data_IF_362951586205
#
_entry.id   IF_362951586205
#
_cell.length_a   1.000
_cell.length_b   1.000
_cell.length_c   1.000
_cell.angle_alpha   90.00
_cell.angle_beta   90.00
_cell.angle_gamma   90.00
#
_symmetry.space_group_name_H-M   'P 1'
#
loop_
_entity.id
_entity.type
_entity.pdbx_description
1 polymer ?
#
# COMPACT_ATOMS: atom_id res chain seq x y z
N UNK A 1 -27.88 -23.99 -11.41
CA UNK A 1 -28.20 -24.10 -11.15
C UNK A 1 -27.69 -24.36 -11.08
N UNK A 2 -26.94 -24.00 -11.04
CA UNK A 2 -27.14 -24.53 -10.50
C UNK A 2 -26.06 -23.82 -10.10
N UNK A 3 -25.81 -23.90 -10.42
CA UNK A 3 -25.83 -24.27 -9.91
C UNK A 3 -25.08 -24.10 -9.15
N UNK A 4 -25.53 -23.57 -9.64
CA UNK A 4 -25.05 -24.14 -8.69
C UNK A 4 -24.43 -23.87 -8.05
N UNK A 5 -24.54 -24.21 -8.41
CA UNK A 5 -24.14 -24.00 -7.52
C UNK A 5 -23.04 -24.19 -7.65
N UNK A 6 -23.48 -24.25 -7.45
CA UNK A 6 -23.14 -24.46 -7.24
C UNK A 6 -22.76 -24.20 -7.11
N UNK A 7 -22.58 -24.16 -7.08
CA UNK A 7 -22.42 -24.14 -6.38
C UNK A 7 -21.40 -24.51 -6.22
N UNK A 8 -22.00 -24.39 -6.33
CA UNK A 8 -21.47 -24.64 -5.65
C UNK A 8 -20.59 -24.61 -5.04
N UNK A 9 -20.71 -24.85 -5.06
CA UNK A 9 -20.93 -25.28 -4.27
C UNK A 9 -20.26 -25.07 -3.63
N UNK A 10 -19.66 -25.22 -3.99
CA UNK A 10 -19.79 -25.75 -2.88
C UNK A 10 -19.10 -25.38 -2.55
N UNK A 11 -19.02 -25.35 -1.91
CA UNK A 11 -18.55 -25.46 -0.99
C UNK A 11 -17.50 -25.85 -0.88
N UNK A 12 -17.69 -26.52 -0.51
CA UNK A 12 -17.34 -26.58 0.04
C UNK A 12 -16.33 -26.57 0.79
N UNK A 13 -16.34 -27.14 1.67
CA UNK A 13 -15.73 -26.91 2.47
C UNK A 13 -15.34 -25.44 2.43
N UNK A 14 -15.41 -25.16 3.05
CA UNK A 14 -14.98 -24.14 3.13
C UNK A 14 -14.98 -23.43 4.30
N UNK A 15 -13.89 -23.83 5.91
CA UNK A 15 -13.84 -23.53 6.68
C UNK A 15 -12.76 -22.62 6.55
N UNK A 16 -12.35 -22.53 5.31
CA UNK A 16 -11.40 -21.97 4.83
C UNK A 16 -11.96 -20.78 4.15
N UNK A 17 -13.38 -20.55 4.29
CA UNK A 17 -14.13 -19.60 3.75
C UNK A 17 -13.67 -18.23 4.55
N UNK A 18 -13.25 -18.80 6.03
CA UNK A 18 -12.72 -17.04 6.72
C UNK A 18 -11.68 -16.68 6.19
N UNK A 19 -10.49 -17.16 5.47
CA UNK A 19 -9.56 -17.53 5.03
C UNK A 19 -9.54 -16.70 3.57
N UNK A 20 -10.60 -16.21 3.15
CA UNK A 20 -10.64 -15.37 2.11
C UNK A 20 -10.23 -14.52 1.98
N UNK A 21 -8.91 -14.30 1.12
CA UNK A 21 -8.46 -13.15 0.66
C UNK A 21 -9.24 -12.01 -0.41
N UNK A 22 -8.69 -11.00 -0.14
CA UNK A 22 -9.05 -9.86 -1.28
C UNK A 22 -8.97 -10.37 -2.62
N UNK A 23 -9.80 -10.12 -3.88
CA UNK A 23 -9.74 -10.52 -5.02
C UNK A 23 -8.34 -9.74 -5.55
N UNK A 24 -8.06 -8.81 -4.81
CA UNK A 24 -6.41 -7.94 -5.42
C UNK A 24 -5.26 -8.25 -4.88
N UNK A 25 -4.66 -8.58 -6.16
CA UNK A 25 -3.28 -8.67 -6.24
C UNK A 25 -2.22 -7.43 -6.22
N UNK A 26 -2.95 -6.08 -5.19
CA UNK A 26 -2.39 -5.40 -5.11
C UNK A 26 -1.32 -5.58 -3.41
N UNK A 27 -0.05 -5.42 -4.04
CA UNK A 27 1.27 -5.46 -2.41
C UNK A 27 1.95 -4.22 -2.43
N UNK A 28 1.71 -4.27 -1.01
CA UNK A 28 3.30 -3.68 -0.74
C UNK A 28 4.67 -3.59 -0.78
N UNK A 29 5.10 -3.66 -1.76
CA UNK A 29 6.21 -4.06 -2.47
C UNK A 29 7.52 -4.02 -1.22
N UNK A 30 7.87 -2.52 -0.76
CA UNK A 30 8.69 -1.99 0.09
C UNK A 30 8.54 -0.69 0.44
N UNK A 31 9.38 -0.54 1.61
CA UNK A 31 9.07 0.52 2.36
C UNK A 31 10.33 1.13 2.27
N UNK A 32 10.73 2.13 1.77
CA UNK A 32 11.72 3.34 2.11
C UNK A 32 12.17 4.42 3.03
N UNK A 33 12.36 3.67 4.39
CA UNK A 33 12.12 4.44 5.48
C UNK A 33 13.90 4.65 5.79
N UNK A 34 13.75 5.82 6.66
CA UNK A 34 14.73 6.04 7.44
C UNK A 34 16.12 6.54 5.81
N UNK A 35 15.65 7.17 4.96
CA UNK A 35 16.64 7.62 4.30
C UNK A 35 17.46 8.84 4.76
N UNK A 36 18.86 8.28 4.23
CA UNK A 36 20.19 8.65 5.04
C UNK A 36 20.17 9.21 6.07
N UNK A 37 20.27 9.22 7.51
CA UNK A 37 20.94 10.15 8.43
C UNK A 37 20.11 10.75 8.96
N UNK A 38 19.82 12.12 8.74
CA UNK A 38 19.08 13.22 9.39
C UNK A 38 17.82 13.09 8.61
N UNK A 39 16.82 13.47 9.60
CA UNK A 39 15.39 14.24 9.33
C UNK A 39 15.29 15.42 8.98
N UNK A 40 15.78 15.91 7.63
CA UNK A 40 15.54 16.85 7.48
C UNK A 40 14.14 17.23 6.44
N UNK A 41 13.79 18.49 5.74
CA UNK A 41 13.01 18.56 5.58
C UNK A 41 12.59 17.92 3.70
N UNK A 42 13.88 18.70 3.49
CA UNK A 42 13.98 18.36 1.87
C UNK A 42 14.33 16.74 1.30
N UNK A 43 14.33 15.64 2.76
CA UNK A 43 14.56 14.76 2.22
C UNK A 43 13.45 13.92 2.55
N UNK A 44 12.12 14.33 2.56
CA UNK A 44 10.95 13.89 2.73
C UNK A 44 10.39 12.96 1.80
N UNK A 45 10.83 13.04 0.46
CA UNK A 45 10.52 12.63 -0.29
C UNK A 45 11.20 11.55 -0.68
N UNK A 46 12.35 11.14 -0.28
CA UNK A 46 13.11 9.98 -0.23
C UNK A 46 12.73 8.74 1.01
N UNK A 47 11.88 9.25 1.76
CA UNK A 47 10.81 7.93 2.30
C UNK A 47 9.54 8.18 1.57
N UNK A 48 9.39 6.59 1.01
CA UNK A 48 8.06 6.42 0.18
C UNK A 48 7.83 4.59 0.52
N UNK A 49 6.55 4.74 0.24
CA UNK A 49 5.97 2.93 -0.12
C UNK A 49 5.97 2.90 -1.66
N UNK A 50 6.13 2.17 -1.88
CA UNK A 50 5.81 1.07 -3.55
C UNK A 50 5.46 -0.04 -3.18
N UNK A 51 3.66 0.13 -3.87
CA UNK A 51 2.91 -0.68 -4.30
C UNK A 51 3.11 -1.06 -5.74
N UNK A 52 2.53 -2.61 -5.91
CA UNK A 52 2.81 -2.89 -7.41
C UNK A 52 1.80 -4.08 -7.60
N UNK A 53 1.03 -4.26 -8.90
CA UNK A 53 -0.15 -4.58 -9.23
C UNK A 53 0.68 -5.80 -9.53
N UNK A 54 0.48 -6.96 -8.90
CA UNK A 54 0.59 -8.35 -9.27
C UNK A 54 -0.08 -9.14 -9.93
N UNK A 55 -1.13 -8.69 -9.93
CA UNK A 55 -2.26 -9.12 -10.55
C UNK A 55 -2.55 -9.11 -12.11
N UNK A 56 -3.07 -9.62 -12.52
CA UNK A 56 -3.68 -9.36 -14.21
C UNK A 56 -4.87 -8.24 -14.88
N UNK A 57 -5.43 -8.31 -13.50
CA UNK A 57 -6.16 -7.02 -14.03
C UNK A 57 -6.31 -5.41 -13.35
N UNK A 58 -6.65 -4.67 -14.14
CA UNK A 58 -6.64 -3.40 -14.10
C UNK A 58 -7.29 -2.75 -12.93
N UNK A 59 -7.04 -2.31 -11.58
CA UNK A 59 -7.37 -2.02 -10.06
C UNK A 59 -7.46 -0.76 -10.20
N UNK A 60 -8.76 -0.14 -9.78
CA UNK A 60 -8.78 1.37 -9.44
C UNK A 60 -8.26 1.26 -8.02
N UNK A 61 -7.48 2.27 -7.45
CA UNK A 61 -7.17 2.50 -6.00
C UNK A 61 -7.89 3.73 -5.31
N UNK A 62 -9.11 4.12 -6.18
CA UNK A 62 -9.96 5.18 -5.97
C UNK A 62 -10.77 4.77 -4.44
N UNK A 63 -10.23 5.63 -3.18
CA UNK A 63 -10.78 5.46 -2.04
C UNK A 63 -10.04 4.80 -1.25
N UNK A 64 -8.66 4.10 -1.51
CA UNK A 64 -8.00 2.97 -0.88
C UNK A 64 -7.13 4.08 0.07
N UNK A 65 -6.89 3.57 1.11
CA UNK A 65 -5.99 4.15 1.93
C UNK A 65 -4.72 3.13 2.08
N UNK A 66 -3.83 3.74 3.25
CA UNK A 66 -2.31 3.56 3.15
C UNK A 66 -2.32 3.81 4.84
N UNK A 67 -1.94 3.12 6.03
CA UNK A 67 -1.89 3.69 7.02
C UNK A 67 -0.25 3.15 7.80
N UNK A 68 0.35 3.72 8.23
CA UNK A 68 1.47 3.30 9.49
C UNK A 68 0.84 2.63 10.27
N UNK A 69 1.16 1.97 11.72
CA UNK A 69 0.79 0.97 12.08
C UNK A 69 1.83 1.72 13.55
N UNK A 70 0.76 2.11 14.42
CA UNK A 70 1.41 3.39 15.39
C UNK A 70 0.80 2.35 16.76
N UNK A 71 1.77 1.22 17.28
CA UNK A 71 1.43 0.59 18.09
C UNK A 71 1.38 1.19 19.40
N UNK A 72 2.29 2.27 19.71
CA UNK A 72 1.93 2.90 20.65
C UNK A 72 0.99 3.96 21.42
N UNK A 73 -0.09 4.07 20.38
CA UNK A 73 -1.59 4.43 20.69
C UNK A 73 -1.15 5.72 20.06
N UNK A 74 -0.38 6.05 19.34
CA UNK A 74 -0.43 7.51 19.26
C UNK A 74 -1.10 7.67 17.27
N UNK A 75 -1.63 9.10 17.16
CA UNK A 75 -2.28 8.93 16.06
C UNK A 75 -1.75 7.97 14.65
N UNK A 76 -2.19 7.18 14.18
CA UNK A 76 -2.15 6.86 12.51
C UNK A 76 -2.20 8.13 11.80
N UNK A 77 -1.17 7.52 11.27
CA UNK A 77 -1.43 8.83 9.68
C UNK A 77 -1.87 7.65 8.71
N UNK A 78 -2.92 8.29 7.82
CA UNK A 78 -3.61 8.04 6.64
C UNK A 78 -3.66 8.65 5.30
N UNK A 79 -2.89 7.85 4.66
CA UNK A 79 -3.22 8.50 3.13
C UNK A 79 -4.10 8.20 2.74
N UNK A 80 -4.95 8.56 1.24
CA UNK A 80 -6.17 8.35 0.88
C UNK A 80 -5.80 8.38 -0.59
N UNK A 81 -5.95 7.68 -1.44
CA UNK A 81 -5.50 7.32 -2.79
C UNK A 81 -6.37 8.51 -3.59
N UNK A 82 -6.04 8.98 -4.75
CA UNK A 82 -6.67 9.89 -5.06
C UNK A 82 -8.08 8.92 -6.18
N UNK A 83 -9.09 9.62 -6.78
CA UNK A 83 -10.10 8.98 -7.20
C UNK A 83 -9.21 8.64 -9.02
N UNK A 84 -8.55 9.07 -9.56
CA UNK A 84 -7.92 9.04 -10.79
C UNK A 84 -6.69 7.92 -11.12
N UNK A 85 -6.35 7.42 -9.44
CA UNK A 85 -5.22 6.60 -9.53
C UNK A 85 -6.32 4.77 -10.09
N UNK A 86 -4.90 4.93 -10.75
CA UNK A 86 -5.49 3.19 -11.32
C UNK A 86 -4.12 2.27 -11.20
N UNK A 87 -3.87 1.18 -10.96
CA UNK A 87 -2.66 0.41 -11.51
C UNK A 87 -3.17 -1.05 -12.93
N UNK A 88 -2.83 -0.80 -13.93
CA UNK A 88 -2.75 -1.86 -14.82
C UNK A 88 -1.78 -2.96 -14.07
N UNK A 89 -1.91 -4.17 -14.82
CA UNK A 89 -0.71 -5.33 -13.81
C UNK A 89 0.55 -4.97 -14.26
N UNK A 90 1.68 -5.01 -13.30
CA UNK A 90 2.61 -4.61 -12.77
C UNK A 90 3.31 -3.35 -13.00
N UNK A 91 2.27 -2.52 -12.75
CA UNK A 91 2.07 -1.47 -12.74
C UNK A 91 2.95 -0.79 -11.62
N UNK A 92 3.03 0.17 -10.73
CA UNK A 92 3.45 0.60 -9.46
C UNK A 92 2.86 2.01 -9.43
N UNK A 93 3.27 2.35 -7.85
CA UNK A 93 2.58 3.63 -7.13
C UNK A 93 3.36 3.89 -6.03
N UNK A 94 4.43 4.97 -6.38
CA UNK A 94 5.36 5.32 -5.24
C UNK A 94 4.81 6.84 -4.09
N UNK A 95 4.35 6.53 -3.49
CA UNK A 95 3.82 7.19 -2.21
C UNK A 95 4.56 7.63 -1.53
N UNK A 96 5.23 9.14 -2.20
CA UNK A 96 6.30 9.69 -0.99
C UNK A 96 5.74 10.65 -0.18
N UNK A 97 6.16 10.72 0.62
CA UNK A 97 5.69 11.05 2.25
C UNK A 97 5.69 12.87 1.76
N UNK A 98 6.40 13.44 1.39
CA UNK A 98 6.56 15.01 1.44
C UNK A 98 5.66 15.73 0.30
N UNK A 99 6.00 17.00 -0.02
CA UNK A 99 4.82 17.68 -0.92
C UNK A 99 5.39 17.60 -2.26
N UNK A 100 4.70 17.55 -3.62
CA UNK A 100 4.87 17.38 -4.80
C UNK A 100 4.04 17.42 -5.55
N UNK A 101 3.75 17.21 -6.87
CA UNK A 101 2.40 17.03 -7.64
C UNK A 101 2.89 15.97 -8.13
N UNK A 102 1.52 15.05 -8.14
CA UNK A 102 1.18 13.47 -8.68
C UNK A 102 1.22 13.80 -10.21
N UNK A 103 2.08 12.49 -10.07
CA UNK A 103 2.51 12.26 -11.85
C UNK A 103 2.51 10.74 -12.50
N UNK A 104 1.86 10.38 -13.66
CA UNK A 104 2.03 9.15 -13.69
C UNK A 104 3.20 9.45 -14.96
N UNK A 105 4.08 8.27 -15.09
CA UNK A 105 5.15 8.33 -15.23
C UNK A 105 5.05 6.96 -16.73
N UNK A 106 5.30 7.07 -17.71
CA UNK A 106 4.99 5.81 -18.84
C UNK A 106 6.59 4.93 -18.79
N UNK A 107 6.47 3.80 -18.56
CA UNK A 107 7.52 3.11 -18.52
C UNK A 107 7.34 1.28 -18.63
N UNK A 108 8.45 0.92 -18.38
CA UNK A 108 8.40 -0.84 -17.93
C UNK A 108 9.18 -1.18 -16.75
N UNK A 109 7.97 -0.73 -16.09
CA UNK A 109 6.33 -1.03 -15.95
C UNK A 109 6.41 0.36 -15.34
N UNK A 110 5.22 1.11 -16.01
CA UNK A 110 4.57 2.13 -15.53
C UNK A 110 4.45 2.20 -14.15
N UNK A 111 4.31 3.75 -14.24
CA UNK A 111 4.60 3.80 -12.32
C UNK A 111 3.86 5.23 -11.81
N UNK A 112 2.80 5.27 -10.73
CA UNK A 112 2.63 6.91 -10.46
C UNK A 112 3.75 7.25 -9.52
N UNK A 113 3.76 8.17 -9.21
CA UNK A 113 4.30 9.28 -8.41
C UNK A 113 3.08 10.51 -7.43
N UNK A 114 3.24 9.77 -6.20
CA UNK A 114 1.90 10.32 -5.63
C UNK A 114 3.09 10.63 -4.73
N UNK A 115 1.94 12.04 -3.92
CA UNK A 115 2.58 12.92 -2.75
C UNK A 115 1.77 12.83 -1.36
N UNK A 116 2.55 12.48 -0.46
CA UNK A 116 1.11 12.80 0.80
C UNK A 116 1.05 13.54 1.85
N UNK A 117 2.20 15.24 1.07
CA UNK A 117 2.23 16.70 1.50
C UNK A 117 2.18 16.54 2.93
N UNK A 118 2.95 15.72 3.73
CA UNK A 118 3.22 15.74 4.78
C UNK A 118 4.68 16.43 4.88
N UNK A 119 4.47 17.27 6.32
CA UNK A 119 6.10 17.70 6.51
C UNK A 119 6.83 17.36 7.22
N UNK A 120 6.68 16.10 7.75
CA UNK A 120 8.00 15.12 8.60
C UNK A 120 7.26 13.85 8.23
N UNK A 121 8.09 13.05 8.62
CA UNK A 121 8.64 12.14 7.91
C UNK A 121 7.44 10.71 8.91
N UNK A 122 6.40 9.73 8.18
CA UNK A 122 5.58 8.58 8.66
C UNK A 122 6.36 7.82 8.65
N UNK A 123 7.27 7.05 8.35
CA UNK A 123 7.62 5.81 8.91
C UNK A 123 8.78 6.35 9.92
N UNK A 124 8.46 5.08 10.88
CA UNK A 124 9.52 5.17 11.77
C UNK A 124 10.83 4.68 11.53
N UNK A 125 12.04 5.29 12.19
CA UNK A 125 13.23 4.67 11.70
C UNK A 125 13.32 3.04 12.19
N UNK A 126 12.59 3.10 13.58
CA UNK A 126 13.00 1.76 14.14
C UNK A 126 12.39 1.00 14.24
N UNK A 127 10.66 0.91 13.03
CA UNK A 127 10.52 -0.03 12.66
C UNK A 127 9.25 0.43 12.17
N UNK A 128 8.17 0.07 11.01
CA UNK A 128 6.40 0.30 11.20
C UNK A 128 5.85 -0.80 10.36
N UNK A 129 4.68 -0.56 10.51
CA UNK A 129 4.25 -1.55 9.62
C UNK A 129 3.21 -1.09 8.81
N UNK A 130 3.22 -0.99 7.07
CA UNK A 130 2.27 -0.57 6.20
C UNK A 130 1.14 -1.54 6.23
N UNK A 131 0.16 -0.59 6.23
CA UNK A 131 -1.15 -1.65 5.60
C UNK A 131 -1.98 -0.32 5.04
N UNK A 132 -2.26 -1.24 3.74
CA UNK A 132 -3.08 -1.02 2.36
C UNK A 132 -4.59 -1.76 2.51
N UNK A 133 -5.48 -0.78 2.48
CA UNK A 133 -7.10 -1.16 2.84
C UNK A 133 -7.59 -0.37 1.64
N UNK A 134 -8.32 -1.46 1.25
CA UNK A 134 -9.64 -0.82 0.16
C UNK A 134 -10.40 0.03 0.19
N UNK A 135 -11.28 0.45 -0.19
CA UNK A 135 -11.97 1.45 -0.47
C UNK A 135 -13.08 1.49 0.61
N UNK A 136 -13.77 -0.04 0.69
CA UNK A 136 -14.57 -0.55 1.94
C UNK A 136 -14.21 -1.05 3.15
N UNK A 137 -12.50 -1.01 2.97
CA UNK A 137 -12.20 -0.66 4.25
C UNK A 137 -11.50 -2.02 4.60
N UNK A 138 -11.62 -3.17 3.79
CA UNK A 138 -10.67 -4.50 3.97
C UNK A 138 -9.24 -4.72 3.40
N UNK A 139 -8.48 -4.66 4.76
CA UNK A 139 -7.07 -4.79 4.70
C UNK A 139 -6.47 -5.47 3.43
N UNK A 140 -6.32 -4.98 2.59
CA UNK A 140 -5.33 -5.95 1.31
C UNK A 140 -3.80 -6.20 1.55
N UNK A 141 -3.46 -5.73 2.36
CA UNK A 141 -1.66 -6.03 2.03
C UNK A 141 -1.45 -5.62 3.22
N UNK A 142 -0.33 -5.96 4.06
CA UNK A 142 0.62 -5.26 4.92
C UNK A 142 2.26 -5.58 5.25
N UNK A 143 2.71 -4.74 4.82
CA UNK A 143 4.20 -4.97 5.56
C UNK A 143 5.24 -4.64 6.44
N UNK A 144 6.22 -5.14 7.47
CA UNK A 144 6.40 -4.51 8.56
C UNK A 144 7.87 -4.46 8.06
N UNK A 145 8.48 -3.43 8.11
CA UNK A 145 10.14 -3.54 8.14
C UNK A 145 10.80 -3.30 9.63
N UNK A 146 11.61 -3.82 9.69
CA UNK A 146 12.25 -3.26 11.33
C UNK A 146 13.86 -3.25 10.90
N UNK A 147 13.96 -1.77 11.57
CA UNK A 147 15.73 -1.51 11.17
C UNK A 147 16.17 -2.12 12.09
N UNK A 148 17.60 -3.32 11.83
CA UNK A 148 18.39 -3.55 12.06
C UNK A 148 19.32 -2.26 12.67
N UNK A 149 19.39 -2.31 14.06
CA UNK A 149 20.52 -1.45 14.53
C UNK A 149 21.90 -2.19 14.16
N UNK A 150 22.89 -1.17 14.01
CA UNK A 150 24.13 -1.65 13.76
C UNK A 150 24.94 -1.52 15.26
N UNK A 151 25.53 -2.49 16.11
CA UNK A 151 25.78 -2.87 16.74
C UNK A 151 27.40 -2.15 16.75
#
# INVERSE_FOLDING_TARGET
MSTALAHSTLISDFSEICDVKPPYRIIIEHINHNPHGKDVSDKLNEEFVVLENEGAEKISLAGWTLTDDTTTGVRRHVYTFPQTVSLSSREKAYIHTGPGEDSFEEGKPSKWNLHWERHSFVWNNEGDTATLFDAEGNKVDSLQVVTLKAT
#
